data_IF_955100425829
#
_entry.id   IF_955100425829
#
_cell.length_a   1.000
_cell.length_b   1.000
_cell.length_c   1.000
_cell.angle_alpha   90.00
_cell.angle_beta   90.00
_cell.angle_gamma   90.00
#
_symmetry.space_group_name_H-M   'P 1'
#
loop_
_entity.id
_entity.type
_entity.pdbx_description
1 polymer ?
#
# COMPACT_ATOMS: atom_id res chain seq x y z
N UNK A 1 19.81 1.68 14.97
CA UNK A 1 18.58 0.79 15.67
C UNK A 1 18.40 1.68 17.13
N UNK A 2 19.38 1.55 17.82
CA UNK A 2 18.15 1.98 19.21
C UNK A 2 17.23 3.16 18.98
N UNK A 3 17.85 4.37 18.45
CA UNK A 3 17.38 5.64 18.19
C UNK A 3 16.31 5.83 17.11
N UNK A 4 16.00 4.48 16.57
CA UNK A 4 14.85 4.23 16.01
C UNK A 4 13.31 3.62 16.55
N UNK A 5 13.86 2.82 17.74
CA UNK A 5 13.14 1.95 18.29
C UNK A 5 12.35 2.98 18.94
N UNK A 6 13.69 3.97 19.58
CA UNK A 6 13.19 5.02 20.54
C UNK A 6 11.95 5.93 20.18
N UNK A 7 12.10 6.23 18.95
CA UNK A 7 11.29 6.98 17.81
C UNK A 7 9.71 6.48 17.82
N UNK A 8 10.29 5.04 17.26
CA UNK A 8 8.43 4.36 17.40
C UNK A 8 8.08 4.56 18.19
N UNK A 9 8.86 4.16 19.87
CA UNK A 9 8.10 3.74 21.02
C UNK A 9 7.14 4.97 21.52
N UNK A 10 8.40 6.29 21.52
CA UNK A 10 7.74 7.60 21.42
C UNK A 10 6.33 8.28 20.93
N UNK A 11 6.24 7.53 19.63
CA UNK A 11 5.11 7.85 18.65
C UNK A 11 4.09 6.83 19.25
N UNK A 12 4.08 5.51 19.54
CA UNK A 12 3.24 4.76 20.62
C UNK A 12 2.73 5.18 21.79
N UNK A 13 3.33 5.76 22.62
CA UNK A 13 3.29 6.27 23.65
C UNK A 13 2.64 7.60 23.56
N UNK A 14 2.73 8.51 22.55
CA UNK A 14 1.46 9.14 22.57
C UNK A 14 0.94 8.90 21.84
N UNK A 15 0.06 8.02 20.60
CA UNK A 15 -1.08 7.84 20.44
C UNK A 15 -2.12 7.02 21.91
N UNK A 16 -1.00 6.82 22.65
CA UNK A 16 -1.74 6.53 24.20
C UNK A 16 -2.20 7.30 25.11
N UNK A 17 -1.85 8.84 24.65
CA UNK A 17 -2.35 10.23 25.79
C UNK A 17 -3.72 11.07 25.04
N UNK A 18 -4.32 10.39 23.98
CA UNK A 18 -4.63 10.61 23.10
C UNK A 18 -6.67 10.33 24.04
N UNK A 19 -6.24 11.43 24.68
CA UNK A 19 -8.00 11.32 25.34
C UNK A 19 -8.47 10.26 24.49
N UNK A 20 -10.03 9.10 24.96
CA UNK A 20 -10.61 8.20 24.37
C UNK A 20 -11.66 9.00 24.92
N UNK A 21 -11.68 10.42 23.93
CA UNK A 21 -13.11 10.96 23.81
C UNK A 21 -13.54 9.89 23.33
N UNK A 22 -14.92 9.51 23.75
CA UNK A 22 -16.12 9.09 23.21
C UNK A 22 -16.37 10.41 22.33
N UNK A 23 -16.27 9.65 20.75
CA UNK A 23 -16.42 10.09 19.32
C UNK A 23 -17.40 8.78 19.34
N UNK A 24 -18.94 9.27 19.33
CA UNK A 24 -19.71 8.63 19.19
C UNK A 24 -19.21 7.70 18.17
N UNK A 25 -18.91 6.19 18.74
CA UNK A 25 -18.17 5.10 18.07
C UNK A 25 -19.27 4.64 16.66
N UNK A 26 -20.52 5.45 16.26
CA UNK A 26 -21.07 5.37 15.49
C UNK A 26 -21.11 5.79 13.60
N UNK A 27 -19.92 7.25 14.01
CA UNK A 27 -19.92 7.93 12.99
C UNK A 27 -18.86 7.82 11.85
N UNK A 28 -16.96 8.13 13.01
CA UNK A 28 -15.90 7.96 12.37
C UNK A 28 -15.24 6.98 13.26
N UNK A 29 -14.38 6.57 12.51
CA UNK A 29 -13.86 5.36 12.97
C UNK A 29 -12.13 5.29 12.17
N UNK A 30 -10.79 6.23 13.04
CA UNK A 30 -9.66 6.54 12.75
C UNK A 30 -9.12 5.15 12.83
N UNK A 31 -8.54 4.72 11.87
CA UNK A 31 -7.46 3.24 12.32
C UNK A 31 -6.17 3.57 12.00
N UNK A 32 -4.99 2.84 12.88
CA UNK A 32 -3.74 3.06 11.78
C UNK A 32 -2.92 1.76 11.85
N UNK A 33 -2.94 1.58 10.98
CA UNK A 33 -2.26 0.22 9.98
C UNK A 33 -0.63 -0.09 10.23
N UNK A 34 -0.35 -1.40 10.12
CA UNK A 34 0.69 -1.78 9.61
C UNK A 34 0.97 -3.09 9.24
N UNK A 35 1.39 -3.72 8.06
CA UNK A 35 1.32 -4.95 7.50
C UNK A 35 2.89 -5.43 6.67
N UNK A 36 3.02 -6.44 6.40
CA UNK A 36 3.71 -6.65 5.12
C UNK A 36 3.00 -7.05 4.01
N UNK A 37 3.55 -6.85 2.88
CA UNK A 37 3.21 -6.91 1.55
C UNK A 37 4.09 -7.65 0.82
N UNK A 38 3.43 -8.42 -0.26
CA UNK A 38 4.24 -9.15 -1.43
C UNK A 38 3.80 -8.43 -2.61
N UNK A 39 4.71 -7.87 -3.22
CA UNK A 39 4.60 -7.29 -4.42
C UNK A 39 5.39 -7.72 -6.00
N UNK A 40 4.55 -7.67 -6.93
CA UNK A 40 5.23 -7.98 -8.29
C UNK A 40 5.04 -6.97 -9.33
N UNK A 41 5.66 -7.09 -10.35
CA UNK A 41 5.18 -6.65 -11.90
C UNK A 41 4.72 -7.20 -12.89
N UNK A 42 3.83 -6.98 -13.52
CA UNK A 42 3.55 -7.83 -14.58
C UNK A 42 3.87 -6.93 -15.73
N UNK A 43 5.42 -7.03 -16.78
CA UNK A 43 5.36 -6.53 -17.66
C UNK A 43 5.92 -6.95 -18.47
N UNK A 44 5.41 -6.09 -19.91
CA UNK A 44 5.64 -6.57 -20.98
C UNK A 44 7.09 -5.75 -21.91
N UNK A 45 7.68 -6.67 -22.55
CA UNK A 45 8.48 -5.96 -23.30
C UNK A 45 8.64 -6.65 -24.63
N UNK A 46 8.53 -5.74 -25.53
CA UNK A 46 8.28 -5.89 -27.58
C UNK A 46 7.57 -7.24 -27.03
N UNK A 47 7.41 -8.46 -27.98
CA UNK A 47 6.48 -9.16 -27.88
C UNK A 47 6.34 -10.51 -26.83
N UNK A 48 7.09 -10.31 -25.99
CA UNK A 48 7.10 -11.07 -24.52
C UNK A 48 6.41 -10.14 -23.33
N UNK A 49 5.81 -10.86 -22.71
CA UNK A 49 4.92 -10.78 -21.87
C UNK A 49 5.03 -11.49 -20.35
N UNK A 50 5.43 -11.15 -19.02
CA UNK A 50 6.33 -11.99 -17.79
C UNK A 50 5.95 -11.11 -16.79
N UNK A 51 5.82 -11.84 -15.78
CA UNK A 51 5.95 -11.07 -14.29
C UNK A 51 7.25 -11.39 -13.93
N UNK A 52 7.43 -10.24 -13.04
CA UNK A 52 8.60 -10.20 -11.97
C UNK A 52 8.59 -10.84 -10.47
N UNK A 53 9.55 -12.06 -10.70
CA UNK A 53 9.67 -12.51 -8.98
C UNK A 53 8.89 -11.71 -7.84
N UNK A 54 8.09 -11.92 -6.94
CA UNK A 54 7.77 -11.44 -5.71
C UNK A 54 8.53 -10.87 -4.74
N UNK A 55 8.09 -10.04 -4.53
CA UNK A 55 9.50 -9.09 -3.61
C UNK A 55 8.47 -9.11 -2.20
N UNK A 56 9.28 -9.06 -0.76
CA UNK A 56 7.87 -8.93 0.11
C UNK A 56 8.54 -7.13 0.77
N UNK A 57 7.55 -6.55 0.93
CA UNK A 57 7.75 -5.48 1.58
C UNK A 57 6.74 -5.08 2.79
N UNK A 58 6.33 -3.50 2.95
CA UNK A 58 5.74 -3.38 3.77
C UNK A 58 4.98 -2.12 4.08
N UNK A 59 4.02 -1.83 4.61
CA UNK A 59 2.84 -0.58 4.79
C UNK A 59 2.69 -0.59 6.13
N UNK A 60 2.77 1.06 6.31
CA UNK A 60 2.03 1.26 7.68
C UNK A 60 1.35 3.00 7.25
N UNK A 61 0.07 3.22 8.14
CA UNK A 61 -0.69 4.62 8.04
C UNK A 61 -1.77 4.97 8.50
N UNK A 62 -2.41 5.31 8.09
CA UNK A 62 -3.75 6.26 9.23
C UNK A 62 -4.75 6.06 7.86
N UNK A 63 -6.26 5.52 7.99
CA UNK A 63 -7.41 6.02 7.63
C UNK A 63 -8.05 6.65 8.29
N UNK A 64 -9.22 7.33 8.08
CA UNK A 64 -10.76 7.85 8.57
C UNK A 64 -11.40 7.22 7.63
N UNK A 65 -12.12 6.25 8.27
CA UNK A 65 -13.58 5.57 8.14
C UNK A 65 -14.81 6.22 8.65
N UNK A 66 -15.44 7.12 7.45
CA UNK A 66 -16.73 8.21 8.01
C UNK A 66 -17.93 6.82 7.44
N UNK A 67 -19.18 6.97 8.62
CA UNK A 67 -20.19 6.13 8.22
C UNK A 67 -21.05 6.85 7.62
N UNK A 68 -21.29 6.28 6.29
CA UNK A 68 -22.76 6.70 4.80
C UNK A 68 -23.45 6.97 5.74
N UNK A 69 -24.10 6.00 6.34
CA UNK A 69 -26.04 5.66 6.15
C UNK A 69 -26.05 5.10 7.85
N UNK A 70 -27.18 5.61 8.49
CA UNK A 70 -27.41 5.36 9.79
C UNK A 70 -27.77 4.16 9.72
N UNK A 71 -28.84 3.30 9.26
CA UNK A 71 -28.97 1.64 9.37
C UNK A 71 -28.42 0.92 8.71
N UNK A 72 -27.45 1.21 7.29
CA UNK A 72 -26.75 0.20 7.26
C UNK A 72 -24.94 0.32 7.36
N UNK A 73 -24.34 -1.10 7.86
CA UNK A 73 -23.06 -0.54 8.65
C UNK A 73 -22.08 0.01 7.56
N UNK A 74 -22.19 0.92 6.53
CA UNK A 74 -21.13 1.33 5.03
C UNK A 74 -20.70 2.50 5.38
N UNK A 75 -19.64 2.49 5.12
CA UNK A 75 -18.29 3.06 5.34
C UNK A 75 -17.76 4.00 4.24
N UNK A 76 -17.15 4.61 4.10
CA UNK A 76 -15.99 5.63 3.16
C UNK A 76 -15.21 5.46 3.80
N UNK A 77 -13.99 5.18 3.30
CA UNK A 77 -12.47 4.90 3.90
C UNK A 77 -11.63 6.04 3.10
N UNK A 78 -10.76 6.87 3.70
CA UNK A 78 -9.91 7.34 3.04
C UNK A 78 -8.58 7.87 4.08
N UNK A 79 -7.41 7.98 3.64
CA UNK A 79 -6.12 8.56 4.04
C UNK A 79 -4.97 8.87 3.84
N UNK A 80 -3.76 8.58 4.42
CA UNK A 80 -2.45 8.32 3.92
C UNK A 80 -1.50 7.18 4.36
N UNK A 81 -1.57 6.12 3.36
CA UNK A 81 -0.27 5.01 3.80
C UNK A 81 0.86 4.95 2.92
N UNK A 82 1.96 4.69 4.02
CA UNK A 82 3.66 4.43 3.05
C UNK A 82 3.53 3.29 2.87
N UNK A 83 3.88 2.94 1.53
CA UNK A 83 3.94 1.68 1.01
C UNK A 83 5.25 1.85 0.60
N UNK A 84 6.35 0.16 0.73
CA UNK A 84 7.45 -0.26 0.01
C UNK A 84 6.73 -1.47 -0.82
N UNK A 85 7.01 -1.12 -2.18
CA UNK A 85 6.54 -2.29 -2.77
C UNK A 85 8.07 -2.97 -3.92
N UNK A 86 7.81 -3.91 -4.56
CA UNK A 86 8.70 -3.96 -5.56
C UNK A 86 8.53 -5.16 -6.40
N UNK A 87 9.77 -5.64 -6.80
CA UNK A 87 9.84 -6.72 -8.24
C UNK A 87 11.31 -7.27 -8.06
N UNK A 88 11.76 -8.34 -8.73
CA UNK A 88 12.94 -8.71 -9.49
C UNK A 88 13.04 -8.98 -10.39
N UNK A 89 13.68 -8.96 -11.57
CA UNK A 89 13.68 -9.24 -12.59
C UNK A 89 14.89 -9.75 -13.17
N UNK A 90 16.07 -10.90 -13.34
CA UNK A 90 17.32 -10.95 -14.05
C UNK A 90 17.91 -10.67 -13.68
N UNK A 91 18.28 -10.58 -12.17
CA UNK A 91 19.39 -9.90 -11.24
C UNK A 91 19.24 -8.22 -10.73
N UNK A 92 18.10 -7.84 -11.58
CA UNK A 92 17.76 -6.16 -10.91
C UNK A 92 16.70 -6.76 -9.94
N UNK A 93 16.76 -5.72 -8.87
CA UNK A 93 15.59 -5.47 -7.70
C UNK A 93 15.51 -4.41 -7.57
N UNK A 94 14.18 -3.89 -8.22
CA UNK A 94 13.30 -2.39 -8.21
C UNK A 94 12.76 -2.15 -6.62
N UNK A 95 13.03 -1.22 -5.64
CA UNK A 95 11.92 -0.87 -4.61
C UNK A 95 11.35 0.40 -4.65
N UNK A 96 10.37 0.27 -5.58
CA UNK A 96 9.67 1.66 -4.91
C UNK A 96 9.05 2.22 -4.29
N UNK A 97 8.83 3.49 -3.54
CA UNK A 97 8.54 3.40 -1.91
C UNK A 97 7.43 4.57 -2.60
N UNK A 98 6.03 4.12 -1.70
CA UNK A 98 4.79 5.08 -2.40
C UNK A 98 4.23 5.67 -1.09
N UNK A 99 3.95 6.54 -1.58
CA UNK A 99 2.77 7.53 -0.21
C UNK A 99 1.59 7.46 -1.07
N UNK A 100 0.52 7.05 -0.69
CA UNK A 100 -0.72 6.11 -1.10
C UNK A 100 -1.86 7.03 -0.33
N UNK A 101 -2.66 7.33 -1.08
CA UNK A 101 -4.37 7.64 -0.79
C UNK A 101 -5.52 6.96 -1.04
N UNK A 102 -5.71 6.24 -0.69
CA UNK A 102 -7.03 5.28 -0.56
C UNK A 102 -8.24 5.73 -0.88
N UNK A 103 -9.42 5.58 -1.29
CA UNK A 103 -10.41 5.51 -0.94
C UNK A 103 -11.19 4.27 -1.55
N UNK A 104 -11.79 4.26 -0.61
CA UNK A 104 -12.99 2.80 0.18
C UNK A 104 -14.23 2.46 0.45
N UNK A 105 -14.26 1.51 -0.09
CA UNK A 105 -15.84 1.82 0.79
C UNK A 105 -16.27 0.00 1.65
N UNK A 106 -16.79 -0.01 2.97
CA UNK A 106 -16.39 -0.69 3.51
C UNK A 106 -17.71 -0.76 4.35
N UNK A 107 -17.82 -2.31 4.37
CA UNK A 107 -19.12 -2.66 4.70
C UNK A 107 -18.91 -3.68 5.98
N UNK A 108 -19.13 -3.59 7.20
CA UNK A 108 -18.61 -3.63 9.03
C UNK A 108 -20.20 -5.00 9.05
N UNK A 109 -19.90 -6.43 8.93
CA UNK A 109 -21.14 -7.22 9.00
C UNK A 109 -20.89 -7.80 10.60
N UNK A 110 -21.12 -7.12 11.63
CA UNK A 110 -21.12 -8.25 12.52
C UNK A 110 -21.86 -9.18 12.87
N UNK A 111 -20.86 -10.20 12.76
CA UNK A 111 -20.85 -11.68 13.00
C UNK A 111 -21.62 -11.92 14.85
N UNK A 112 -20.75 -11.52 16.13
CA UNK A 112 -21.15 -11.54 17.47
C UNK A 112 -20.60 -9.97 17.69
N UNK A 113 -21.21 -10.45 19.28
CA UNK A 113 -21.01 -8.64 20.08
C UNK A 113 -19.43 -8.10 19.83
N UNK A 114 -18.38 -8.99 19.40
CA UNK A 114 -16.97 -9.04 19.43
C UNK A 114 -16.31 -8.83 17.74
N UNK A 115 -16.92 -9.78 16.84
CA UNK A 115 -16.49 -9.92 16.03
C UNK A 115 -16.90 -9.37 14.84
N UNK A 116 -16.78 -8.82 13.62
CA UNK A 116 -17.00 -8.51 12.35
C UNK A 116 -16.14 -8.89 11.44
N UNK A 117 -16.71 -8.85 10.38
CA UNK A 117 -16.33 -8.99 8.88
C UNK A 117 -16.56 -7.45 8.01
N UNK A 118 -15.15 -6.96 7.43
CA UNK A 118 -15.07 -6.14 7.21
C UNK A 118 -14.98 -6.41 5.16
N UNK A 119 -15.73 -6.43 4.69
CA UNK A 119 -15.40 -6.67 3.23
C UNK A 119 -15.03 -4.99 2.28
N UNK A 120 -13.81 -4.86 1.63
CA UNK A 120 -13.50 -3.35 1.74
C UNK A 120 -13.70 -3.63 -0.15
N UNK A 121 -14.01 -2.71 -0.95
CA UNK A 121 -13.43 -1.92 -1.95
C UNK A 121 -13.44 -1.04 -2.38
N UNK A 122 -12.59 -0.47 -3.45
CA UNK A 122 -11.85 0.89 -3.53
C UNK A 122 -11.10 0.92 -4.70
N UNK A 123 -10.04 1.95 -4.72
CA UNK A 123 -9.51 2.57 -5.54
C UNK A 123 -8.51 3.20 -4.41
N UNK A 124 -6.98 3.09 -5.27
CA UNK A 124 -5.71 3.88 -4.65
C UNK A 124 -4.98 4.88 -5.58
N UNK A 125 -4.89 6.34 -5.26
CA UNK A 125 -3.59 6.74 -5.91
C UNK A 125 -2.43 6.70 -5.17
N UNK A 126 -1.15 6.60 -5.74
CA UNK A 126 0.15 6.37 -5.04
C UNK A 126 1.10 7.43 -5.88
N UNK A 127 1.67 7.71 -5.24
CA UNK A 127 2.72 9.04 -5.38
C UNK A 127 3.98 8.66 -5.23
N UNK A 128 5.09 8.30 -6.03
CA UNK A 128 6.63 7.69 -5.77
C UNK A 128 7.46 8.65 -5.09
N UNK A 129 7.58 8.52 -3.67
CA UNK A 129 8.27 9.86 -3.03
C UNK A 129 9.53 8.99 -2.96
N UNK A 130 9.99 7.96 -3.69
CA UNK A 130 11.36 7.40 -3.77
C UNK A 130 11.49 6.18 -4.23
N UNK A 131 12.73 5.61 -4.44
CA UNK A 131 12.64 4.12 -4.71
C UNK A 131 14.30 4.05 -5.43
N UNK A 132 14.91 3.02 -5.62
CA UNK A 132 16.20 2.28 -6.05
C UNK A 132 15.72 0.92 -6.61
N UNK A 133 16.60 1.12 -8.02
CA UNK A 133 17.15 -0.25 -8.90
C UNK A 133 18.22 -0.24 -8.33
N UNK A 134 18.46 -1.44 -8.27
CA UNK A 134 19.53 -2.23 -7.55
C UNK A 134 20.13 -3.41 -8.59
N UNK A 135 21.29 -3.57 -9.18
CA UNK A 135 21.80 -4.66 -9.73
C UNK A 135 23.42 -4.53 -9.18
N UNK A 136 23.96 -5.98 -9.43
CA UNK A 136 25.10 -6.40 -8.74
C UNK A 136 26.20 -5.50 -8.97
N UNK A 137 26.40 -4.78 -10.16
CA UNK A 137 27.37 -3.61 -10.39
C UNK A 137 27.05 -2.15 -9.48
N UNK A 138 25.83 -2.27 -9.09
CA UNK A 138 25.50 -0.58 -8.78
C UNK A 138 24.04 -0.65 -8.15
N UNK A 139 23.83 0.72 -8.16
CA UNK A 139 22.41 1.14 -7.92
C UNK A 139 22.20 2.45 -9.19
N UNK A 140 20.47 2.67 -9.42
CA UNK A 140 19.92 3.88 -9.75
C UNK A 140 18.71 4.46 -9.49
N UNK A 141 18.21 5.58 -8.96
CA UNK A 141 17.10 6.11 -8.73
C UNK A 141 15.79 5.70 -9.68
N UNK A 142 15.07 5.39 -9.46
CA UNK A 142 13.91 4.30 -10.32
C UNK A 142 12.81 5.88 -10.84
N UNK A 143 12.73 6.82 -10.10
CA UNK A 143 12.08 8.47 -10.12
C UNK A 143 12.98 9.56 -10.90
N UNK A 144 14.16 9.27 -11.07
CA UNK A 144 15.44 9.77 -11.71
C UNK A 144 14.30 10.60 -13.02
N UNK A 145 14.78 12.26 -13.52
CA UNK A 145 14.10 12.62 -14.81
C UNK A 145 14.58 11.95 -16.24
N UNK A 146 15.47 10.85 -16.05
CA UNK A 146 15.96 9.85 -17.21
C UNK A 146 15.25 8.31 -16.27
N UNK A 147 14.85 8.43 -15.44
CA UNK A 147 14.47 7.10 -14.92
C UNK A 147 13.45 6.09 -15.19
N UNK A 148 13.19 4.92 -15.34
CA UNK A 148 12.49 4.10 -16.09
C UNK A 148 11.15 4.21 -15.33
N UNK A 149 10.59 4.64 -14.29
CA UNK A 149 9.27 4.09 -13.80
C UNK A 149 8.60 5.95 -13.56
N UNK A 150 7.48 5.65 -14.34
CA UNK A 150 6.47 6.58 -13.34
C UNK A 150 6.33 7.33 -12.18
N UNK A 151 6.11 8.59 -11.77
CA UNK A 151 6.06 8.54 -10.21
C UNK A 151 4.39 8.39 -9.70
N UNK A 152 3.85 8.32 -10.31
CA UNK A 152 2.39 8.10 -9.89
C UNK A 152 1.78 6.85 -10.52
N UNK A 153 1.25 6.13 -9.51
CA UNK A 153 0.39 5.03 -9.87
C UNK A 153 -0.94 5.26 -9.27
N UNK A 154 -1.78 4.10 -9.55
CA UNK A 154 -3.69 4.45 -9.38
C UNK A 154 -3.79 2.49 -9.65
N UNK A 155 -4.55 2.28 -8.53
CA UNK A 155 -5.36 1.01 -8.90
C UNK A 155 -6.65 0.99 -8.02
N UNK A 156 -6.97 -0.45 -8.30
CA UNK A 156 -8.14 -0.61 -7.43
C UNK A 156 -7.71 -1.57 -5.67
N UNK A 157 -8.35 -1.09 -4.90
CA UNK A 157 -8.35 -2.16 -3.62
C UNK A 157 -9.57 -2.92 -3.36
N UNK A 158 -8.83 -4.09 -3.25
CA UNK A 158 -10.17 -5.53 -3.19
C UNK A 158 -9.70 -6.00 -1.71
N UNK A 159 -10.36 -6.02 -0.60
CA UNK A 159 -9.57 -6.83 0.71
C UNK A 159 -10.87 -7.34 1.36
N UNK A 160 -10.77 -7.81 2.64
CA UNK A 160 -11.61 -8.35 3.86
C UNK A 160 -10.77 -7.94 5.54
N UNK A 161 -11.48 -7.48 6.36
CA UNK A 161 -10.58 -7.34 7.67
C UNK A 161 -11.66 -7.83 8.51
N UNK A 162 -11.06 -8.55 9.67
CA UNK A 162 -11.87 -9.33 10.66
C UNK A 162 -11.55 -8.57 11.67
N UNK A 163 -12.47 -8.27 12.34
CA UNK A 163 -12.51 -6.80 13.20
C UNK A 163 -12.86 -7.79 14.72
N UNK A 164 -11.61 -7.74 15.58
CA UNK A 164 -11.91 -7.89 16.79
C UNK A 164 -11.80 -7.17 17.95
N UNK A 165 -12.44 -6.51 18.78
CA UNK A 165 -13.05 -5.07 19.67
C UNK A 165 -12.33 -4.07 19.13
N UNK A 166 -11.21 -3.33 19.52
CA UNK A 166 -10.63 -2.58 18.33
C UNK A 166 -9.18 -3.24 17.67
N UNK A 167 -9.01 -4.56 17.49
CA UNK A 167 -8.00 -4.50 16.48
C UNK A 167 -9.14 -5.35 15.43
N UNK A 168 -8.48 -4.89 14.35
CA UNK A 168 -8.42 -5.50 12.84
C UNK A 168 -7.30 -6.46 12.02
N UNK A 169 -7.58 -7.69 12.05
CA UNK A 169 -6.73 -8.28 10.90
C UNK A 169 -6.81 -8.32 9.31
N UNK A 170 -5.77 -7.70 8.30
CA UNK A 170 -6.33 -6.81 7.20
C UNK A 170 -5.58 -8.06 6.11
N UNK A 171 -6.36 -8.64 5.31
CA UNK A 171 -5.94 -9.04 3.97
C UNK A 171 -6.37 -8.48 2.61
N UNK A 172 -5.48 -7.57 1.42
CA UNK A 172 -6.33 -7.35 0.32
C UNK A 172 -5.15 -7.75 -0.81
N UNK A 173 -5.49 -7.60 -1.75
CA UNK A 173 -4.93 -7.36 -3.09
C UNK A 173 -5.08 -5.95 -3.83
N UNK A 174 -4.11 -5.08 -4.64
CA UNK A 174 -4.34 -4.08 -5.07
C UNK A 174 -3.40 -4.16 -6.38
N UNK A 175 -4.23 -4.31 -7.74
CA UNK A 175 -3.66 -4.39 -8.77
C UNK A 175 -3.77 -2.76 -9.18
N UNK A 176 -2.42 -2.68 -9.64
CA UNK A 176 -2.41 -1.13 -10.64
C UNK A 176 -2.77 -0.92 -11.74
N UNK A 177 -3.38 -0.42 -12.01
CA UNK A 177 -3.72 0.14 -13.23
C UNK A 177 -3.05 0.83 -14.73
N UNK A 178 -2.24 1.77 -14.05
CA UNK A 178 -1.68 2.65 -14.67
C UNK A 178 -0.48 1.67 -14.84
N UNK A 179 0.00 2.14 -16.62
CA UNK A 179 0.85 1.81 -16.82
C UNK A 179 2.75 2.58 -16.44
N UNK A 180 3.37 1.67 -15.60
CA UNK A 180 4.14 2.47 -15.20
C UNK A 180 5.66 2.64 -16.10
N UNK A 181 5.80 1.93 -16.88
CA UNK A 181 6.58 2.00 -17.95
C UNK A 181 7.09 3.22 -18.10
N UNK A 182 7.82 3.95 -18.66
CA UNK A 182 8.31 4.86 -19.43
C UNK A 182 9.22 4.29 -20.57
N UNK A 183 8.64 4.66 -21.60
CA UNK A 183 8.84 4.62 -23.23
C UNK A 183 10.11 5.26 -23.84
N UNK A 184 10.30 6.33 -23.02
CA UNK A 184 10.91 7.55 -23.75
C UNK A 184 12.54 7.72 -22.51
N UNK A 185 12.51 7.06 -21.21
CA UNK A 185 13.40 6.62 -20.42
C UNK A 185 15.03 5.85 -21.17
N UNK A 186 15.45 6.39 -21.22
CA UNK A 186 17.18 6.41 -21.77
C UNK A 186 17.88 5.39 -21.32
N UNK A 187 17.85 4.18 -22.10
CA UNK A 187 18.46 2.67 -21.88
C UNK A 187 20.05 3.09 -21.13
N UNK A 188 20.07 3.08 -19.54
CA UNK A 188 21.07 3.03 -18.90
C UNK A 188 21.99 2.03 -18.96
N UNK A 189 23.42 1.56 -18.37
CA UNK A 189 23.84 0.43 -18.68
C UNK A 189 23.56 -0.38 -17.64
N UNK A 190 22.85 0.11 -17.05
CA UNK A 190 21.94 -0.73 -15.76
C UNK A 190 20.75 -1.69 -16.46
N UNK A 191 20.15 -1.08 -17.73
CA UNK A 191 18.54 -1.51 -17.78
C UNK A 191 18.51 -1.43 -19.64
N UNK A 192 19.59 -2.50 -20.15
CA UNK A 192 19.35 -2.45 -21.45
C UNK A 192 18.46 -2.65 -21.92
N UNK A 193 17.06 -3.14 -21.42
CA UNK A 193 15.74 -3.71 -21.78
C UNK A 193 14.76 -2.58 -21.51
N UNK A 194 14.04 -1.96 -22.79
CA UNK A 194 12.72 -1.12 -22.54
C UNK A 194 11.68 -1.97 -22.14
N UNK A 195 10.86 -1.51 -21.21
CA UNK A 195 9.40 -2.19 -20.68
C UNK A 195 8.57 -1.24 -22.05
N UNK A 196 7.57 -1.94 -22.15
CA UNK A 196 6.48 -1.28 -22.96
C UNK A 196 5.33 -0.84 -22.27
N UNK A 197 5.12 -1.84 -21.22
CA UNK A 197 4.12 -1.88 -20.34
C UNK A 197 4.66 -2.86 -19.09
N UNK A 198 4.07 -2.29 -17.59
CA UNK A 198 4.50 -2.52 -16.51
C UNK A 198 3.19 -2.00 -15.38
N UNK A 199 2.66 -2.93 -15.30
CA UNK A 199 1.48 -2.79 -13.80
C UNK A 199 1.68 -3.75 -12.76
N UNK A 200 1.71 -2.32 -11.52
CA UNK A 200 2.34 -3.26 -10.44
C UNK A 200 1.11 -3.92 -9.45
N UNK A 201 1.25 -5.15 -8.97
CA UNK A 201 0.38 -5.80 -8.43
C UNK A 201 0.90 -6.36 -6.34
N UNK A 202 -0.11 -6.24 -5.75
CA UNK A 202 0.59 -6.01 -4.40
C UNK A 202 -0.14 -7.06 -3.58
N UNK A 203 -0.03 -7.72 -2.89
CA UNK A 203 -1.09 -8.43 -1.64
C UNK A 203 -0.94 -7.89 -0.21
N UNK A 204 -1.81 -8.01 0.21
CA UNK A 204 -1.03 -7.31 1.64
C UNK A 204 -1.25 -8.31 2.75
N UNK A 205 -1.33 -7.96 3.60
CA UNK A 205 -1.42 -8.64 5.19
C UNK A 205 -1.25 -7.89 6.23
N UNK A 206 -2.18 -7.07 7.17
CA UNK A 206 -1.52 -6.27 8.17
C UNK A 206 -2.91 -6.57 9.74
N UNK A 207 -2.45 -5.77 10.36
CA UNK A 207 -3.09 -5.09 11.31
C UNK A 207 -3.69 -4.07 11.81
N UNK A 208 -4.17 -3.54 11.96
CA UNK A 208 -5.09 -2.12 12.04
C UNK A 208 -5.64 -2.01 13.92
N UNK A 209 -5.41 -0.98 14.21
CA UNK A 209 -6.41 -0.39 15.57
C UNK A 209 -7.05 0.44 15.53
N UNK A 210 -8.12 0.46 15.82
CA UNK A 210 -9.30 1.37 15.78
C UNK A 210 -9.70 2.33 16.91
N UNK A 211 -9.89 3.63 16.56
CA UNK A 211 -10.03 4.39 17.34
C UNK A 211 -11.07 5.52 17.00
#
# INVERSE_FOLDING_TARGET
MRRLLSVILAVLASFQALPARSQNPERNLIVVHGGANIAFFAAAYDNLSGTTSPRAGYYAGVTDHIRLHRRIPLYIGTGILFSSRGGRYMGFSARPMYLQVPLTIDCRIRCSRTLSIIPTVGAWYGAGIGGKLRHDDGWAELYAPEGPMRRSDVGLRIGVALGWGRFRLEAGYEPGLRNLARPDATPTTLLPVRFTRMHSHCFTIGLGCEF
#
